data_IF_408624155892
#
_entry.id   IF_408624155892
#
_cell.length_a   1.000
_cell.length_b   1.000
_cell.length_c   1.000
_cell.angle_alpha   90.00
_cell.angle_beta   90.00
_cell.angle_gamma   90.00
#
_symmetry.space_group_name_H-M   'P 1'
#
loop_
_entity.id
_entity.type
_entity.pdbx_description
1 polymer ?
#
# COMPACT_ATOMS: atom_id res chain seq x y z
N UNK A 1 -7.71 -21.70 -22.03
CA UNK A 1 -7.40 -20.73 -21.64
C UNK A 1 -7.23 -20.76 -20.48
N UNK A 2 -6.24 -19.88 -19.88
CA UNK A 2 -5.57 -20.05 -18.52
C UNK A 2 -6.64 -18.64 -17.74
N UNK A 3 -6.68 -19.36 -16.34
CA UNK A 3 -7.69 -18.24 -15.56
C UNK A 3 -7.06 -17.43 -15.28
N UNK A 4 -7.00 -15.70 -15.37
CA UNK A 4 -5.86 -15.13 -14.59
C UNK A 4 -6.46 -15.01 -13.22
N UNK A 5 -5.93 -15.16 -12.22
CA UNK A 5 -6.55 -15.22 -10.63
C UNK A 5 -5.90 -13.79 -10.13
N UNK A 6 -6.38 -12.77 -9.30
CA UNK A 6 -5.89 -11.95 -8.90
C UNK A 6 -5.64 -12.19 -7.88
N UNK A 7 -5.06 -11.69 -6.83
CA UNK A 7 -4.51 -11.77 -4.93
C UNK A 7 -5.34 -10.69 -4.38
N UNK A 8 -6.25 -10.97 -3.49
CA UNK A 8 -7.36 -9.83 -3.26
C UNK A 8 -6.47 -10.03 -1.07
N UNK A 9 -6.66 -8.49 -1.00
CA UNK A 9 -6.55 -8.64 0.32
C UNK A 9 -7.45 -7.77 1.06
N UNK A 10 -7.17 -7.58 2.51
CA UNK A 10 -8.23 -6.02 3.08
C UNK A 10 -7.69 -5.61 3.11
N UNK A 11 -8.22 -3.78 2.64
CA UNK A 11 -7.07 -2.92 2.73
C UNK A 11 -6.71 -2.39 4.03
N UNK A 12 -7.15 -2.38 4.94
CA UNK A 12 -7.07 -2.05 6.30
C UNK A 12 -5.92 -3.02 7.23
N UNK A 13 -5.87 -3.98 7.06
CA UNK A 13 -5.17 -4.43 7.01
C UNK A 13 -3.26 -4.45 6.14
N UNK A 14 -3.92 -4.67 5.01
CA UNK A 14 -2.63 -4.06 4.08
C UNK A 14 -1.97 -2.78 4.61
N UNK A 15 -2.97 -1.90 4.82
CA UNK A 15 -2.34 -0.21 5.55
C UNK A 15 -1.23 -0.92 6.57
N UNK A 16 -2.09 -1.49 7.83
CA UNK A 16 -1.58 -2.07 8.80
C UNK A 16 -0.48 -2.43 8.36
N UNK A 17 -0.20 -3.54 7.76
CA UNK A 17 1.15 -4.27 7.31
C UNK A 17 2.09 -3.15 6.54
N UNK A 18 1.68 -2.19 5.68
CA UNK A 18 2.36 -0.59 5.68
C UNK A 18 2.94 0.11 6.89
N UNK A 19 2.27 0.15 8.06
CA UNK A 19 2.56 0.65 8.90
C UNK A 19 4.17 0.00 9.71
N UNK A 20 3.46 -1.17 9.73
CA UNK A 20 4.59 -2.56 10.48
C UNK A 20 5.77 -2.35 9.57
N UNK A 21 5.95 -2.41 8.28
CA UNK A 21 7.05 -2.48 7.45
C UNK A 21 7.82 -0.87 7.84
N UNK A 22 7.07 0.02 7.58
CA UNK A 22 7.75 1.27 8.19
C UNK A 22 8.27 1.66 9.66
N UNK A 23 8.38 1.00 10.49
CA UNK A 23 8.00 0.96 11.85
C UNK A 23 9.42 -0.18 12.19
N UNK A 24 9.55 -1.27 11.27
CA UNK A 24 10.56 -1.99 11.36
C UNK A 24 11.41 -1.76 11.19
N UNK A 25 12.63 -0.79 12.17
CA UNK A 25 14.01 -1.30 12.74
C UNK A 25 14.34 -2.44 12.77
N UNK A 26 15.33 -2.62 11.73
CA UNK A 26 15.86 -4.09 12.30
C UNK A 26 16.64 -4.14 13.51
N UNK A 27 16.30 -4.12 14.82
CA UNK A 27 17.65 -4.23 15.79
C UNK A 27 17.00 -5.02 16.64
N UNK A 28 18.26 -6.24 16.46
CA UNK A 28 17.79 -7.81 17.04
C UNK A 28 16.07 -8.50 17.64
N UNK A 29 16.21 -9.35 18.13
CA UNK A 29 14.85 -10.07 18.43
C UNK A 29 13.74 -9.38 18.97
N UNK A 30 13.49 -8.31 19.11
CA UNK A 30 12.37 -7.51 19.82
C UNK A 30 10.80 -6.83 18.40
N UNK A 31 11.92 -7.44 17.56
CA UNK A 31 10.50 -7.14 16.14
C UNK A 31 10.03 -8.79 16.05
N UNK A 32 10.30 -9.93 16.41
CA UNK A 32 9.71 -10.96 15.82
C UNK A 32 8.23 -10.90 15.91
N UNK A 33 7.33 -10.31 16.91
CA UNK A 33 5.80 -10.40 16.84
C UNK A 33 5.45 -9.26 15.39
N UNK A 34 6.21 -8.10 15.05
CA UNK A 34 5.87 -7.44 14.07
C UNK A 34 6.04 -7.99 12.92
N UNK A 35 6.97 -8.80 12.44
CA UNK A 35 7.23 -9.99 11.51
C UNK A 35 6.22 -11.04 11.44
N UNK A 36 5.92 -11.69 12.87
CA UNK A 36 5.08 -12.85 12.72
C UNK A 36 3.29 -12.09 12.07
N UNK A 37 3.39 -11.18 12.62
CA UNK A 37 1.89 -10.24 11.79
C UNK A 37 1.68 -9.74 11.04
N UNK A 38 3.24 -8.94 10.82
CA UNK A 38 3.32 -9.22 8.98
C UNK A 38 2.86 -10.29 7.86
N UNK A 39 3.33 -11.33 8.26
CA UNK A 39 3.25 -12.46 8.05
C UNK A 39 2.24 -12.88 7.83
N UNK A 40 1.20 -13.15 8.90
CA UNK A 40 -0.05 -13.19 9.07
C UNK A 40 -0.83 -12.82 8.13
N UNK A 41 -0.61 -11.25 7.82
CA UNK A 41 -1.41 -10.27 7.02
C UNK A 41 -1.15 -10.45 5.52
N UNK A 42 -0.41 -11.13 5.08
CA UNK A 42 0.47 -11.50 3.79
C UNK A 42 -0.43 -12.90 3.05
N UNK A 43 -0.50 -14.02 4.51
CA UNK A 43 -0.82 -15.45 4.05
C UNK A 43 -2.67 -15.24 4.15
N UNK A 44 -3.27 -13.89 4.59
CA UNK A 44 -4.37 -13.61 4.83
C UNK A 44 -5.36 -13.19 3.17
N UNK A 45 -4.27 -13.21 2.12
CA UNK A 45 -4.90 -12.88 0.40
C UNK A 45 -4.97 -13.90 0.50
N UNK A 46 -6.26 -14.01 -0.71
CA UNK A 46 -6.61 -15.06 -1.05
C UNK A 46 -6.83 -14.87 -2.85
N UNK A 47 -7.10 -15.27 -3.28
CA UNK A 47 -7.02 -15.87 -4.99
C UNK A 47 -8.86 -15.56 -5.51
N UNK A 48 -9.15 -14.27 -6.06
CA UNK A 48 -10.51 -14.55 -6.85
C UNK A 48 -10.42 -14.64 -8.19
N UNK A 49 -11.33 -14.81 -9.34
CA UNK A 49 -11.22 -14.13 -10.43
C UNK A 49 -10.92 -12.94 -10.89
N UNK A 50 -10.29 -13.17 -11.91
CA UNK A 50 -9.59 -11.75 -12.04
C UNK A 50 -10.85 -11.13 -13.06
N UNK A 51 -11.48 -9.53 -12.30
CA UNK A 51 -12.34 -9.12 -12.49
C UNK A 51 -11.58 -7.75 -12.93
N UNK A 52 -11.64 -7.34 -14.41
CA UNK A 52 -10.76 -6.25 -14.71
C UNK A 52 -11.63 -4.85 -13.71
N UNK A 53 -12.44 -4.70 -13.44
CA UNK A 53 -13.29 -3.87 -12.32
C UNK A 53 -12.72 -3.89 -11.13
N UNK A 54 -12.12 -4.94 -10.60
CA UNK A 54 -11.82 -5.03 -8.92
C UNK A 54 -10.45 -4.78 -8.68
N UNK A 55 -9.16 -4.79 -10.49
CA UNK A 55 -8.40 -4.37 -9.96
C UNK A 55 -7.86 -2.65 -9.64
N UNK A 56 -7.60 -2.49 -8.17
CA UNK A 56 -7.99 -1.04 -7.81
C UNK A 56 -7.19 0.19 -8.78
N UNK A 57 -8.13 0.44 -9.48
CA UNK A 57 -8.44 1.95 -10.28
C UNK A 57 -7.90 2.67 -9.03
N UNK A 58 -6.72 3.17 -8.78
CA UNK A 58 -6.27 4.14 -8.22
C UNK A 58 -6.36 4.68 -9.73
N UNK A 59 -7.01 5.91 -9.14
CA UNK A 59 -7.53 6.99 -10.22
C UNK A 59 -6.28 7.70 -9.85
N UNK A 60 -5.21 7.55 -10.90
CA UNK A 60 -3.86 8.69 -10.73
C UNK A 60 -5.20 10.08 -10.77
N UNK A 61 -4.62 10.62 -9.51
CA UNK A 61 -4.61 11.61 -9.71
C UNK A 61 -4.79 13.03 -10.31
N UNK A 62 -6.00 13.32 -10.99
CA UNK A 62 -5.66 14.67 -12.21
C UNK A 62 -4.78 15.23 -12.01
N UNK A 63 -4.63 15.51 -13.07
CA UNK A 63 -3.58 16.47 -14.14
C UNK A 63 -3.15 17.81 -13.16
N UNK A 64 -3.29 17.97 -11.08
CA UNK A 64 -3.43 19.39 -10.86
C UNK A 64 -2.69 19.19 -9.57
N UNK A 65 -2.17 18.31 -8.77
CA UNK A 65 -1.22 18.49 -7.48
C UNK A 65 0.16 18.05 -8.12
N UNK A 66 0.37 19.36 -9.10
CA UNK A 66 1.97 19.78 -9.12
C UNK A 66 2.22 20.82 -7.83
N UNK A 67 3.56 20.60 -7.71
CA UNK A 67 3.80 21.23 -6.06
C UNK A 67 3.48 22.96 -6.44
N UNK A 68 2.62 23.38 -6.32
CA UNK A 68 2.04 25.06 -6.41
C UNK A 68 3.75 26.01 -6.27
N UNK A 69 4.03 26.99 -7.53
CA UNK A 69 5.42 27.26 -7.40
C UNK A 69 5.68 28.45 -6.08
N UNK A 70 6.09 28.34 -5.22
CA UNK A 70 6.24 29.58 -4.17
C UNK A 70 6.21 30.77 -4.71
N UNK A 71 4.97 31.71 -4.66
CA UNK A 71 5.15 33.03 -5.31
C UNK A 71 6.21 33.78 -4.23
N UNK A 72 7.65 33.60 -4.97
CA UNK A 72 8.96 34.74 -4.76
C UNK A 72 8.09 36.58 -4.92
N UNK A 73 7.08 36.91 -3.97
CA UNK A 73 7.04 38.38 -4.07
C UNK A 73 7.93 38.71 -3.44
N UNK A 74 8.67 39.50 -4.33
CA UNK A 74 9.46 40.16 -3.55
C UNK A 74 9.28 42.07 -3.83
N UNK A 75 9.83 42.86 -2.79
CA UNK A 75 9.50 44.38 -3.57
C UNK A 75 8.40 45.29 -2.96
N UNK A 76 8.05 46.32 -2.14
CA UNK A 76 9.62 47.51 -2.08
C UNK A 76 9.04 47.91 -0.73
#
# INVERSE_FOLDING_TARGET
MEEKKTLEYDYELMKRAGALLNSITVKGVENIRAFAELANILDSGHFVEENDEAIIKHKKGGPDDGPKPRESGGES
#
